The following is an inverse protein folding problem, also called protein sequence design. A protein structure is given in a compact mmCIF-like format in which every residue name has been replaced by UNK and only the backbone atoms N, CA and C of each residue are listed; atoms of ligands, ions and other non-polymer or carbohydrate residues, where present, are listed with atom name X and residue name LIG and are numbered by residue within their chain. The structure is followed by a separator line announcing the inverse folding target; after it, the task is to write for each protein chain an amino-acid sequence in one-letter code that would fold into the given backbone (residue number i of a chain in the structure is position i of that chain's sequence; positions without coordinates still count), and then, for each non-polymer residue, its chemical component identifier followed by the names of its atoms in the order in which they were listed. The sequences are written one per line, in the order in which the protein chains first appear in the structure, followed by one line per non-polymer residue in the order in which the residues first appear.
data_IF_815299101034
#
_entry.id   IF_815299101034
#
_cell.length_a   1.000
_cell.length_b   1.000
_cell.length_c   1.000
_cell.angle_alpha   90.00
_cell.angle_beta   90.00
_cell.angle_gamma   90.00
#
_symmetry.space_group_name_H-M   'P 1'
#
loop_
_entity.id
_entity.type
_entity.pdbx_description
1 polymer ?
#
# COMPACT_ATOMS: atom_id res chain seq x y z
N UNK A 1 16.24 -17.98 -16.72
CA UNK A 1 16.33 -17.03 -16.70
C UNK A 1 15.16 -16.33 -15.09
N UNK A 2 15.65 -15.76 -14.14
CA UNK A 2 15.03 -15.47 -13.10
C UNK A 2 14.04 -13.89 -13.93
N UNK A 3 12.97 -13.96 -13.42
CA UNK A 3 11.51 -13.15 -13.71
C UNK A 3 12.31 -11.53 -12.92
N UNK A 4 11.83 -10.89 -13.66
CA UNK A 4 11.94 -9.50 -13.13
C UNK A 4 10.78 -8.64 -12.46
N UNK A 5 10.78 -9.29 -11.28
CA UNK A 5 9.62 -9.08 -10.71
C UNK A 5 9.68 -7.52 -9.88
N UNK A 6 10.69 -7.37 -9.30
CA UNK A 6 11.28 -5.86 -8.99
C UNK A 6 10.41 -4.89 -9.95
N UNK A 7 10.49 -5.17 -11.38
CA UNK A 7 9.70 -4.35 -12.02
C UNK A 7 8.50 -3.91 -12.33
N UNK A 8 7.74 -5.67 -12.32
CA UNK A 8 6.53 -5.66 -12.52
C UNK A 8 5.54 -4.85 -11.01
N UNK A 9 6.45 -4.74 -9.25
CA UNK A 9 5.95 -4.51 -8.40
C UNK A 9 6.34 -2.52 -8.66
N UNK A 10 6.82 -1.95 -9.36
CA UNK A 10 7.60 -0.75 -9.35
C UNK A 10 6.28 -0.43 -10.53
N UNK A 11 5.81 -1.01 -11.26
CA UNK A 11 4.71 -0.83 -12.27
C UNK A 11 2.98 -0.42 -11.17
N UNK A 12 3.54 -1.54 -10.58
CA UNK A 12 2.21 -1.51 -9.91
C UNK A 12 2.17 -0.30 -9.23
N UNK A 13 3.04 0.13 -7.96
CA UNK A 13 3.36 1.29 -7.54
C UNK A 13 2.92 2.40 -8.44
N UNK A 14 3.43 2.26 -10.02
CA UNK A 14 3.19 3.51 -10.48
C UNK A 14 1.87 3.53 -10.93
N UNK A 15 1.37 2.31 -11.62
CA UNK A 15 0.22 2.81 -12.44
C UNK A 15 -1.24 2.70 -10.97
N UNK A 16 -1.37 2.22 -9.85
CA UNK A 16 -2.05 2.33 -8.95
C UNK A 16 -2.12 3.41 -7.63
N UNK A 17 -0.93 3.62 -7.24
CA UNK A 17 -0.61 4.32 -6.19
C UNK A 17 -0.13 5.79 -6.58
N UNK A 18 0.61 5.74 -7.20
CA UNK A 18 1.36 7.14 -8.08
C UNK A 18 0.56 8.08 -8.88
N UNK A 19 -0.02 9.21 -8.25
CA UNK A 19 -0.65 10.31 -9.22
C UNK A 19 -0.60 10.19 -11.08
N UNK A 20 -1.38 9.92 -11.48
CA UNK A 20 -3.00 9.64 -11.65
C UNK A 20 -3.18 8.20 -11.17
N UNK A 21 -3.82 8.32 -9.92
CA UNK A 21 -4.14 6.88 -9.43
C UNK A 21 -4.78 6.42 -10.26
N UNK A 22 -4.53 5.09 -10.14
CA UNK A 22 -5.63 4.37 -11.29
C UNK A 22 -5.98 2.91 -10.38
N UNK A 23 -6.84 2.63 -9.68
CA UNK A 23 -7.03 1.23 -8.70
C UNK A 23 -7.62 0.39 -9.56
N UNK A 24 -8.34 1.10 -10.97
CA UNK A 24 -9.16 -0.15 -11.99
C UNK A 24 -7.75 -1.18 -12.35
N UNK A 25 -6.45 -0.31 -12.53
CA UNK A 25 -5.46 -1.40 -13.16
C UNK A 25 -5.27 -2.51 -12.09
N UNK A 26 -5.96 -3.06 -10.94
CA UNK A 26 -5.73 -3.57 -10.36
C UNK A 26 -6.36 -5.19 -11.05
N UNK A 27 -6.99 -4.93 -11.82
CA UNK A 27 -7.83 -5.94 -12.94
C UNK A 27 -6.70 -6.54 -13.43
N UNK A 28 -5.52 -5.91 -13.77
CA UNK A 28 -4.86 -7.04 -15.35
C UNK A 28 -3.20 -7.13 -14.23
N UNK A 29 -3.30 -6.17 -13.40
CA UNK A 29 -1.73 -6.55 -12.90
C UNK A 29 -2.34 -7.76 -11.67
N UNK A 30 -3.16 -7.81 -11.29
CA UNK A 30 -3.57 -8.69 -9.49
C UNK A 30 -4.50 -10.24 -9.92
N UNK A 31 -3.64 -11.52 -9.42
CA UNK A 31 -4.40 -12.62 -9.52
C UNK A 31 -6.06 -12.04 -9.23
N UNK A 32 -7.00 -12.96 -9.72
CA UNK A 32 -8.50 -13.26 -9.05
C UNK A 32 -7.92 -13.63 -7.68
N UNK A 33 -7.04 -14.66 -7.17
CA UNK A 33 -7.61 -15.43 -6.21
C UNK A 33 -6.71 -14.39 -5.12
N UNK A 34 -6.11 -13.08 -5.26
CA UNK A 34 -5.05 -12.51 -4.22
C UNK A 34 -5.59 -11.99 -3.08
N UNK A 35 -4.62 -12.15 -2.28
CA UNK A 35 -4.63 -11.87 -0.62
C UNK A 35 -3.86 -10.74 -0.27
N UNK A 36 -4.05 -9.74 0.42
CA UNK A 36 -3.59 -8.80 0.92
C UNK A 36 -3.73 -9.07 2.59
N UNK A 37 -2.57 -9.40 3.72
CA UNK A 37 -2.34 -9.72 4.91
C UNK A 37 -1.83 -8.12 5.74
N UNK A 38 -2.49 -7.82 6.59
CA UNK A 38 -1.87 -6.53 7.18
C UNK A 38 -2.43 -6.77 8.65
N UNK A 39 -1.84 -6.30 10.05
CA UNK A 39 -2.44 -6.36 10.86
C UNK A 39 -2.68 -7.80 11.75
N UNK A 40 -2.30 -8.52 10.88
CA UNK A 40 -2.80 -10.36 11.34
C UNK A 40 -4.29 -10.72 10.44
N UNK A 41 -4.77 -9.88 9.42
CA UNK A 41 -5.99 -9.36 9.25
C UNK A 41 -5.98 -10.45 7.53
N UNK A 42 -6.65 -10.83 6.91
CA UNK A 42 -6.26 -11.01 5.55
C UNK A 42 -7.62 -10.09 4.64
N UNK A 43 -7.46 -9.66 3.54
CA UNK A 43 -8.55 -9.56 2.43
C UNK A 43 -8.58 -10.52 1.41
N UNK A 44 -9.04 -10.76 1.21
CA UNK A 44 -9.02 -12.07 0.26
C UNK A 44 -9.65 -11.66 -1.04
N UNK A 45 -9.37 -12.06 -2.63
CA UNK A 45 -9.68 -11.69 -3.57
C UNK A 45 -9.43 -10.27 -4.04
N UNK A 46 -9.34 -10.40 -5.75
CA UNK A 46 -9.09 -8.91 -6.56
C UNK A 46 -9.79 -7.99 -6.17
N UNK A 47 -11.34 -8.38 -6.33
CA UNK A 47 -12.07 -7.65 -5.97
C UNK A 47 -12.47 -6.56 -4.69
N UNK A 48 -12.06 -7.53 -3.72
CA UNK A 48 -12.61 -6.75 -2.10
C UNK A 48 -10.57 -5.70 -1.83
N UNK A 49 -9.55 -6.83 -2.86
CA UNK A 49 -8.23 -5.48 -2.51
C UNK A 49 -8.60 -4.28 -3.34
N UNK A 50 -9.28 -4.16 -4.99
CA UNK A 50 -9.68 -2.74 -5.15
C UNK A 50 -10.45 -2.34 -4.38
N UNK A 51 -11.38 -2.58 -3.98
CA UNK A 51 -12.24 -1.74 -3.35
C UNK A 51 -11.58 -0.91 -2.03
N UNK A 52 -10.81 -2.21 -1.37
CA UNK A 52 -9.49 -1.70 -0.19
C UNK A 52 -8.80 -0.43 -0.84
N UNK A 53 -8.13 -0.85 -1.64
CA UNK A 53 -7.00 0.57 -2.07
C UNK A 53 -8.12 1.90 -2.90
N UNK A 54 -9.39 1.62 -2.87
CA UNK A 54 -10.15 2.71 -3.45
C UNK A 54 -10.56 3.29 -2.06
N UNK A 55 -10.90 2.45 -1.18
CA UNK A 55 -11.22 3.26 0.21
C UNK A 55 -10.50 3.97 0.91
N UNK A 56 -9.05 3.63 0.31
CA UNK A 56 -8.06 4.12 1.31
C UNK A 56 -7.48 5.20 0.65
N UNK A 57 -7.73 5.33 -0.88
CA UNK A 57 -7.14 6.49 -1.81
C UNK A 57 -8.01 7.28 -1.21
N UNK A 58 -9.29 7.34 -0.76
CA UNK A 58 -10.01 8.44 -0.76
C UNK A 58 -10.15 8.97 0.67
N UNK A 59 -9.71 8.45 1.37
CA UNK A 59 -9.37 8.78 2.78
C UNK A 59 -8.17 9.76 3.26
N UNK A 60 -7.68 9.99 1.54
CA UNK A 60 -6.07 11.09 2.19
C UNK A 60 -6.66 11.87 0.80
N UNK A 61 -6.56 12.82 1.77
CA UNK A 61 -5.99 14.20 0.58
C UNK A 61 -4.84 14.67 0.36
N UNK A 62 -4.46 15.16 -1.23
CA UNK A 62 -2.62 15.62 -0.92
C UNK A 62 -1.86 14.35 -1.49
N UNK A 63 -2.63 13.18 -1.92
CA UNK A 63 -1.92 11.90 -1.89
C UNK A 63 -0.28 11.86 -2.49
N UNK A 64 0.53 11.69 -1.37
CA UNK A 64 1.84 11.67 -2.79
C UNK A 64 2.52 10.14 -2.17
N UNK A 65 2.78 9.46 -3.17
CA UNK A 65 3.37 7.69 -2.81
C UNK A 65 4.95 7.78 -3.23
N UNK A 66 5.83 7.36 -2.46
CA UNK A 66 7.18 7.28 -2.46
C UNK A 66 7.68 6.02 -2.45
N UNK A 67 8.41 5.11 -3.15
CA UNK A 67 8.88 3.98 -3.27
C UNK A 67 10.52 4.43 -2.64
N UNK A 68 10.83 4.04 -1.34
CA UNK A 68 12.13 3.80 -0.63
C UNK A 68 13.24 2.95 -1.43
N UNK A 69 12.62 1.70 -1.59
CA UNK A 69 13.47 0.42 -1.93
C UNK A 69 12.71 -0.66 -2.53
N UNK A 70 13.07 -1.50 -3.46
CA UNK A 70 12.89 -2.56 -4.24
C UNK A 70 13.83 -3.50 -4.37
N UNK A 71 13.15 -4.71 -3.79
CA UNK A 71 14.37 -5.43 -4.63
C UNK A 71 13.88 -7.44 -4.35
N UNK A 72 14.32 -7.93 -4.73
CA UNK A 72 13.89 -9.58 -4.92
C UNK A 72 14.73 -10.36 -4.55
N UNK A 73 14.06 -12.35 -4.24
CA UNK A 73 14.50 -12.99 -4.11
C UNK A 73 15.38 -13.71 -5.48
N UNK A 74 15.92 -14.59 -5.43
CA UNK A 74 17.37 -15.15 -6.25
C UNK A 74 16.20 -14.94 -7.68
N UNK A 75 14.81 -15.80 -7.82
CA UNK A 75 14.45 -16.23 -8.67
C UNK A 75 13.02 -15.58 -8.51
N UNK A 76 12.69 -14.53 -8.06
CA UNK A 76 11.78 -13.39 -8.34
C UNK A 76 10.33 -13.47 -8.03
N UNK A 77 10.33 -14.70 -7.15
CA UNK A 77 9.07 -14.88 -6.85
C UNK A 77 8.34 -13.90 -5.25
N UNK A 78 9.54 -13.66 -4.84
CA UNK A 78 9.09 -12.79 -3.64
C UNK A 78 9.96 -11.25 -4.08
N UNK A 79 9.23 -10.08 -3.67
CA UNK A 79 9.83 -8.78 -3.95
C UNK A 79 9.44 -8.05 -2.64
N UNK A 80 10.58 -7.36 -2.09
CA UNK A 80 10.30 -6.48 -0.95
C UNK A 80 10.27 -5.16 -1.51
N UNK A 81 9.56 -3.77 -0.76
CA UNK A 81 9.37 -2.76 -1.60
C UNK A 81 9.11 -2.02 -0.11
N UNK A 82 10.02 -0.94 -0.05
CA UNK A 82 9.19 0.05 1.15
C UNK A 82 9.05 1.41 0.78
N UNK A 83 7.98 1.81 1.51
CA UNK A 83 7.34 2.90 0.79
C UNK A 83 6.83 3.81 1.70
N UNK A 84 6.50 5.07 1.24
CA UNK A 84 6.03 6.47 2.23
C UNK A 84 5.11 7.36 1.22
N UNK A 85 3.90 7.16 2.45
CA UNK A 85 2.67 8.25 1.64
C UNK A 85 2.80 9.07 2.60
N UNK A 86 2.68 10.66 1.94
CA UNK A 86 2.35 11.62 2.75
C UNK A 86 0.96 12.27 2.09
N UNK A 87 0.35 12.83 3.18
CA UNK A 87 -1.44 13.60 2.72
C UNK A 87 -1.38 14.08 3.89
N UNK A 88 -2.78 14.01 3.98
CA UNK A 88 -3.72 14.91 5.07
C UNK A 88 -4.58 14.45 5.14
N UNK A 89 -5.20 13.62 6.57
CA UNK A 89 -6.46 12.83 6.43
C UNK A 89 -7.79 13.25 6.35
N UNK A 90 -8.62 12.24 5.46
CA UNK A 90 -9.69 12.92 5.15
C UNK A 90 -10.61 11.77 5.37
N UNK A 91 -10.51 11.24 7.32
CA UNK A 91 -11.33 10.23 7.50
C UNK A 91 -10.42 8.98 7.25
N UNK A 92 -9.30 8.85 7.75
CA UNK A 92 -8.68 7.52 7.60
C UNK A 92 -8.46 6.88 8.90
N UNK A 93 -8.96 5.52 9.04
CA UNK A 93 -9.47 4.61 10.28
C UNK A 93 -10.55 5.30 10.79
N UNK A 94 -11.55 5.23 10.31
CA UNK A 94 -12.66 5.76 10.76
C UNK A 94 -12.90 7.45 11.55
N UNK A 95 -11.71 8.05 11.74
CA UNK A 95 -10.97 9.50 12.12
C UNK A 95 -12.19 10.61 11.31
N UNK A 96 -11.93 11.79 12.06
CA UNK A 96 -12.81 13.15 11.47
C UNK A 96 -11.95 13.40 10.47
N UNK A 97 -11.86 13.49 10.04
CA UNK A 97 -11.47 14.19 8.28
C UNK A 97 -10.99 15.69 8.41
N UNK A 98 -10.27 15.73 9.61
CA UNK A 98 -9.91 16.90 10.04
C UNK A 98 -9.03 17.77 9.31
N UNK A 99 -8.07 17.26 8.62
CA UNK A 99 -7.18 17.97 7.18
C UNK A 99 -5.36 17.61 8.04
N UNK A 100 -5.70 16.77 9.01
CA UNK A 100 -4.44 17.00 9.48
C UNK A 100 -3.46 16.39 8.60
N UNK A 101 -1.85 17.03 8.83
CA UNK A 101 -1.42 15.95 7.53
C UNK A 101 -0.47 15.10 8.64
N UNK A 102 0.22 14.45 7.21
CA UNK A 102 0.42 12.73 8.09
C UNK A 102 1.39 12.61 7.06
N UNK A 103 1.99 11.26 7.58
CA UNK A 103 3.48 10.83 6.60
C UNK A 103 3.08 9.03 7.31
N UNK A 104 2.82 7.93 6.27
CA UNK A 104 2.95 6.81 6.67
C UNK A 104 3.80 6.31 5.99
N UNK A 105 4.77 4.95 6.83
CA UNK A 105 5.31 4.30 5.92
C UNK A 105 5.10 2.82 6.17
N UNK A 106 5.48 1.54 5.65
CA UNK A 106 5.61 0.56 5.28
C UNK A 106 6.27 -0.25 4.88
N UNK A 107 6.47 -1.53 4.84
CA UNK A 107 7.11 -2.25 4.18
C UNK A 107 6.00 -3.45 3.82
N UNK A 108 6.12 -3.56 2.08
CA UNK A 108 5.54 -4.88 1.73
C UNK A 108 5.97 -5.90 1.02
N UNK A 109 5.73 -7.51 1.22
CA UNK A 109 6.40 -8.34 0.59
C UNK A 109 5.24 -9.01 0.01
N UNK A 110 5.79 -8.93 -1.29
CA UNK A 110 4.54 -9.61 -2.19
C UNK A 110 5.57 -11.25 -2.71
N UNK A 111 4.46 -11.77 -3.54
CA UNK A 111 4.32 -13.01 -3.99
C UNK A 111 3.91 -12.75 -5.57
N UNK A 112 4.82 -12.71 -6.06
CA UNK A 112 4.95 -12.85 -7.56
C UNK A 112 4.58 -13.87 -8.22
N UNK A 113 3.45 -14.24 -9.43
CA UNK A 113 3.39 -15.63 -10.04
C UNK A 113 4.21 -15.40 -11.73
N UNK A 114 4.37 -17.41 -11.98
CA UNK A 114 5.53 -17.22 -13.02
C UNK A 114 5.24 -16.47 -14.12
N UNK A 115 3.24 -15.88 -14.06
CA UNK A 115 2.35 -15.33 -15.05
C UNK A 115 2.65 -13.64 -15.19
N UNK A 116 3.59 -13.45 -14.25
CA UNK A 116 3.80 -12.15 -13.80
C UNK A 116 2.59 -11.29 -12.98
N UNK A 117 1.79 -11.95 -12.48
CA UNK A 117 0.11 -11.23 -11.64
C UNK A 117 0.74 -11.38 -9.82
N UNK A 118 0.14 -10.05 -9.46
CA UNK A 118 0.51 -10.80 -8.07
C UNK A 118 -0.50 -11.29 -7.46
N UNK A 119 0.12 -12.31 -6.48
CA UNK A 119 -0.67 -13.37 -5.65
C UNK A 119 -1.04 -12.51 -4.10
N UNK A 120 -0.02 -12.24 -3.80
CA UNK A 120 -0.14 -11.77 -2.51
C UNK A 120 0.70 -10.70 -1.87
N UNK A 121 0.00 -10.21 -1.05
CA UNK A 121 1.10 -8.80 -0.35
C UNK A 121 0.74 -9.07 1.40
N UNK A 122 1.85 -9.24 1.64
CA UNK A 122 2.05 -8.99 3.27
C UNK A 122 2.71 -7.54 3.44
N UNK A 123 1.47 -6.51 4.17
CA UNK A 123 2.04 -4.97 4.60
C UNK A 123 2.04 -5.11 5.97
N UNK A 124 2.98 -4.25 6.22
CA UNK A 124 3.24 -3.92 7.67
C UNK A 124 3.44 -2.04 7.43
N UNK A 125 2.59 -1.47 8.45
CA UNK A 125 3.08 0.32 8.40
C UNK A 125 2.95 0.72 9.82
N UNK A 126 3.24 1.34 9.93
CA UNK A 126 3.71 2.61 11.24
C UNK A 126 1.46 2.65 11.48
N UNK A 127 0.40 2.16 11.43
CA UNK A 127 -0.69 2.96 11.80
C UNK A 127 -1.13 3.57 12.77
N UNK A 128 -0.24 2.93 14.01
CA UNK A 128 -0.46 3.34 15.42
C UNK A 128 0.01 4.64 15.23
N UNK A 129 1.33 4.91 14.83
CA UNK A 129 1.61 6.29 15.00
C UNK A 129 1.02 6.92 14.54
N UNK A 130 0.40 6.91 13.26
CA UNK A 130 0.04 7.92 11.69
C UNK A 130 -1.67 8.15 12.63
N UNK A 131 -1.94 6.96 13.28
CA UNK A 131 -3.76 7.33 14.14
C UNK A 131 -3.42 7.81 14.97
N UNK A 132 -2.38 8.23 16.12
CA UNK A 132 -2.19 9.14 17.00
C UNK A 132 -2.17 10.60 16.74
N UNK A 133 -1.48 10.08 15.73
CA UNK A 133 -0.52 11.71 14.71
C UNK A 133 -2.10 12.54 14.69
N UNK A 134 -2.64 11.83 14.16
CA UNK A 134 -3.99 12.79 13.19
C UNK A 134 -4.90 12.83 14.67
N UNK A 135 -5.32 12.65 15.65
CA UNK A 135 -5.98 12.84 15.92
C UNK A 135 -5.49 12.83 18.00
N UNK A 136 -4.14 13.54 17.82
CA UNK A 136 -3.54 13.89 18.49
C UNK A 136 -3.88 15.54 18.65
N UNK A 137 -4.74 16.42 19.99
CA UNK A 137 -5.19 17.93 19.77
C UNK A 137 -3.57 18.12 19.63
N UNK A 138 -2.63 18.11 20.03
CA UNK A 138 -1.37 19.02 19.61
C UNK A 138 -0.52 18.48 18.19
N UNK A 139 -1.01 17.52 18.17
CA UNK A 139 -0.27 16.99 16.82
C UNK A 139 1.04 16.25 16.79
N UNK A 140 0.93 15.97 17.77
CA UNK A 140 2.56 14.96 18.29
C UNK A 140 2.05 13.37 18.59
N UNK A 141 2.62 12.63 18.52
CA UNK A 141 2.44 11.59 18.40
C UNK A 141 3.64 10.96 18.00
N UNK A 142 4.23 10.47 19.21
CA UNK A 142 5.73 9.51 18.96
C UNK A 142 5.94 8.92 20.04
N UNK A 143 5.83 7.02 19.39
CA UNK A 143 6.21 6.14 20.33
C UNK A 143 7.63 5.81 20.68
N UNK A 144 8.73 6.21 19.74
CA UNK A 144 9.87 5.74 20.18
C UNK A 144 10.82 7.14 20.96
#
# INVERSE_FOLDING_TARGET
MPQDSVAIVENFWREVWKQPQNPDAIDRLVHEDFVITSGGRDIVGREAFKAWVKDFQARVRHFEFHVVETFQNQDGSRVASSWRVTGRNNGLMGTEPNGAPFEMCGTAVWEVGADGLLRHNWVERNAFEVYGAITASDGRHNVF
#
